data_IF_349405531530
#
_entry.id   IF_349405531530
#
_cell.length_a   1.000
_cell.length_b   1.000
_cell.length_c   1.000
_cell.angle_alpha   90.00
_cell.angle_beta   90.00
_cell.angle_gamma   90.00
#
_symmetry.space_group_name_H-M   'P 1'
#
loop_
_entity.id
_entity.type
_entity.pdbx_description
1 polymer ?
#
# COMPACT_ATOMS: atom_id res chain seq x y z
N UNK A 1 -23.79 -16.35 -28.66
CA UNK A 1 -23.12 -17.21 -28.18
C UNK A 1 -21.34 -16.38 -27.77
N UNK A 2 -21.79 -16.55 -26.27
CA UNK A 2 -20.02 -15.96 -25.91
C UNK A 2 -18.86 -17.30 -26.10
N UNK A 3 -18.48 -17.03 -26.80
CA UNK A 3 -17.21 -17.94 -26.83
C UNK A 3 -16.55 -18.27 -25.93
N UNK A 4 -16.73 -18.81 -24.98
CA UNK A 4 -15.58 -18.85 -23.55
C UNK A 4 -14.19 -19.65 -23.53
N UNK A 5 -13.68 -18.73 -23.67
CA UNK A 5 -11.31 -19.09 -23.57
C UNK A 5 -11.00 -19.44 -22.24
N UNK A 6 -11.67 -21.03 -22.32
CA UNK A 6 -10.78 -21.84 -21.43
C UNK A 6 -9.92 -22.71 -21.69
N UNK A 7 -8.84 -21.79 -21.23
CA UNK A 7 -7.49 -22.31 -20.80
C UNK A 7 -6.80 -23.18 -19.77
N UNK A 8 -6.20 -24.16 -20.06
CA UNK A 8 -5.18 -25.08 -19.11
C UNK A 8 -4.31 -25.19 -18.86
N UNK A 9 -3.69 -24.86 -17.99
CA UNK A 9 -2.28 -25.47 -17.30
C UNK A 9 -1.94 -26.20 -16.66
N UNK A 10 -0.81 -27.19 -16.41
CA UNK A 10 -0.44 -28.03 -15.17
C UNK A 10 0.76 -27.16 -14.34
N UNK A 11 1.34 -26.82 -13.81
CA UNK A 11 1.90 -26.28 -13.13
C UNK A 11 2.71 -27.02 -11.90
N UNK A 12 4.41 -27.33 -11.87
CA UNK A 12 4.80 -28.02 -10.78
C UNK A 12 4.62 -27.36 -9.60
N UNK A 13 3.91 -27.91 -8.39
CA UNK A 13 4.32 -27.37 -6.94
C UNK A 13 4.75 -28.01 -5.99
N UNK A 14 5.32 -27.96 -4.89
CA UNK A 14 6.05 -28.70 -3.67
C UNK A 14 4.70 -28.34 -2.63
N UNK A 15 5.03 -29.35 -1.74
CA UNK A 15 4.21 -29.59 -0.51
C UNK A 15 2.43 -30.06 -1.08
N UNK A 16 2.05 -30.74 -2.25
CA UNK A 16 0.97 -31.14 -2.82
C UNK A 16 0.75 -32.61 -2.25
N UNK A 17 2.04 -33.19 -1.83
CA UNK A 17 1.70 -34.59 -1.01
C UNK A 17 0.86 -34.31 0.80
N UNK A 18 1.04 -33.43 1.17
CA UNK A 18 0.32 -32.76 2.27
C UNK A 18 -1.31 -32.32 2.14
N UNK A 19 -2.26 -33.38 2.51
CA UNK A 19 -3.56 -32.72 2.08
C UNK A 19 -4.05 -31.66 2.39
N UNK A 20 -3.72 -30.91 3.60
CA UNK A 20 -4.13 -29.70 4.03
C UNK A 20 -3.16 -28.72 3.20
N UNK A 21 -2.18 -28.95 2.96
CA UNK A 21 -2.02 -28.21 2.12
C UNK A 21 -2.30 -27.53 0.86
N UNK A 22 -2.67 -29.05 0.09
CA UNK A 22 -3.13 -29.18 -0.95
C UNK A 22 -4.32 -28.12 -1.02
N UNK A 23 -5.35 -28.72 -0.24
CA UNK A 23 -6.81 -27.78 0.44
C UNK A 23 -6.68 -26.05 0.46
N UNK A 24 -5.54 -25.72 0.70
CA UNK A 24 -5.35 -24.41 1.10
C UNK A 24 -4.86 -23.76 -0.15
N UNK A 25 -4.10 -24.66 -0.84
CA UNK A 25 -3.29 -23.93 -2.16
C UNK A 25 -4.52 -23.94 -2.89
N UNK A 26 -5.22 -25.55 -3.39
CA UNK A 26 -6.37 -25.15 -4.18
C UNK A 26 -7.97 -23.96 -3.85
N UNK A 27 -7.87 -23.90 -2.24
CA UNK A 27 -8.89 -22.80 -2.29
C UNK A 27 -8.35 -21.37 -2.80
N UNK A 28 -6.85 -21.10 -1.85
CA UNK A 28 -6.17 -20.21 -2.63
C UNK A 28 -6.37 -19.31 -4.37
N UNK A 29 -5.71 -20.86 -4.45
CA UNK A 29 -5.93 -20.38 -6.30
C UNK A 29 -7.49 -20.61 -6.85
N UNK A 30 -8.51 -21.51 -6.26
CA UNK A 30 -10.02 -21.54 -6.23
C UNK A 30 -10.79 -19.78 -6.71
N UNK A 31 -10.02 -18.93 -5.18
CA UNK A 31 -10.26 -17.07 -5.11
C UNK A 31 -10.16 -16.73 -6.19
N UNK A 32 -9.33 -17.03 -6.97
CA UNK A 32 -8.84 -16.15 -8.00
C UNK A 32 -9.88 -16.22 -9.03
N UNK A 33 -10.13 -14.85 -9.53
CA UNK A 33 -10.78 -14.59 -10.48
C UNK A 33 -10.37 -14.65 -11.90
N UNK A 34 -10.91 -15.23 -12.51
CA UNK A 34 -10.43 -15.74 -14.17
C UNK A 34 -10.11 -17.72 -14.08
N UNK A 35 -9.34 -18.20 -12.33
CA UNK A 35 -9.15 -19.45 -12.10
C UNK A 35 -10.87 -20.13 -11.66
N UNK A 36 -11.10 -20.96 -12.47
CA UNK A 36 -12.09 -21.82 -12.96
C UNK A 36 -11.98 -22.69 -11.76
N UNK A 37 -11.45 -23.89 -11.76
CA UNK A 37 -10.74 -24.46 -10.98
C UNK A 37 -9.68 -24.82 -10.61
N UNK A 38 -8.48 -25.86 -9.94
CA UNK A 38 -7.39 -25.71 -9.72
C UNK A 38 -7.59 -27.15 -8.76
N UNK A 39 -6.67 -28.20 -9.10
CA UNK A 39 -6.88 -29.86 -8.68
C UNK A 39 -5.33 -29.78 -8.23
N UNK A 40 -5.22 -30.16 -7.40
CA UNK A 40 -3.41 -30.63 -7.18
C UNK A 40 -3.69 -32.21 -7.15
N UNK A 41 -2.66 -33.26 -7.70
CA UNK A 41 -2.30 -34.23 -7.63
C UNK A 41 -1.06 -34.93 -6.61
N UNK A 42 -1.50 -35.49 -5.58
CA UNK A 42 -0.40 -35.34 -4.83
C UNK A 42 0.73 -36.64 -5.20
N UNK A 43 0.13 -37.38 -5.67
CA UNK A 43 1.56 -38.01 -6.50
C UNK A 43 2.19 -37.62 -7.81
N UNK A 44 2.04 -36.81 -8.26
CA UNK A 44 2.91 -36.32 -9.70
C UNK A 44 3.37 -34.66 -9.07
N UNK A 45 2.83 -34.35 -7.80
CA UNK A 45 3.43 -32.98 -7.21
C UNK A 45 2.86 -31.67 -8.55
N UNK A 46 1.83 -31.86 -9.48
CA UNK A 46 1.31 -30.83 -10.40
C UNK A 46 0.06 -30.64 -9.96
N UNK A 47 -0.10 -28.93 -9.69
CA UNK A 47 -1.38 -28.67 -10.17
C UNK A 47 -2.17 -28.28 -10.88
N UNK A 48 -3.32 -29.02 -11.77
CA UNK A 48 -4.17 -28.37 -12.39
C UNK A 48 -5.14 -27.53 -12.30
N UNK A 49 -4.97 -26.41 -13.73
CA UNK A 49 -4.93 -24.97 -13.15
C UNK A 49 -6.10 -25.13 -14.60
N UNK A 50 -7.63 -24.82 -14.49
CA UNK A 50 -8.21 -24.33 -15.59
C UNK A 50 -8.43 -22.93 -15.56
N UNK A 51 -8.43 -21.68 -16.42
CA UNK A 51 -9.00 -20.68 -16.12
C UNK A 51 -9.52 -19.87 -17.64
N UNK A 52 -9.86 -18.72 -17.21
CA UNK A 52 -10.55 -17.70 -18.39
C UNK A 52 -9.25 -16.95 -19.08
N UNK A 53 -8.69 -17.05 -20.15
CA UNK A 53 -7.68 -15.55 -20.50
C UNK A 53 -7.79 -14.21 -20.51
N UNK A 54 -9.16 -14.30 -20.55
CA UNK A 54 -9.65 -12.84 -20.76
C UNK A 54 -8.99 -11.79 -19.24
N UNK A 55 -9.28 -12.83 -18.33
CA UNK A 55 -9.10 -12.35 -17.45
C UNK A 55 -8.05 -12.40 -16.35
N UNK A 56 -6.96 -13.47 -16.74
CA UNK A 56 -5.86 -13.63 -16.36
C UNK A 56 -4.65 -14.76 -17.30
N UNK A 57 -3.93 -13.68 -17.86
CA UNK A 57 -2.95 -14.86 -18.86
C UNK A 57 -2.05 -15.66 -17.64
N UNK A 58 -1.55 -17.28 -18.73
CA UNK A 58 -0.58 -18.04 -18.12
C UNK A 58 0.43 -17.93 -17.37
N UNK A 59 1.10 -16.88 -18.05
CA UNK A 59 2.47 -16.11 -17.16
C UNK A 59 2.07 -15.75 -15.73
N UNK A 60 0.91 -15.24 -15.84
CA UNK A 60 0.13 -15.09 -13.77
C UNK A 60 0.33 -15.52 -13.17
N UNK A 61 -0.55 -16.81 -13.89
CA UNK A 61 -0.72 -18.18 -13.26
C UNK A 61 0.83 -19.08 -12.77
N UNK A 62 2.07 -19.10 -13.78
CA UNK A 62 2.78 -19.72 -13.29
C UNK A 62 3.93 -18.30 -12.05
N UNK A 63 3.39 -17.43 -12.57
CA UNK A 63 4.32 -16.40 -11.45
C UNK A 63 3.60 -16.48 -9.92
N UNK A 64 2.69 -16.45 -10.01
CA UNK A 64 1.15 -17.04 -8.84
C UNK A 64 1.93 -18.14 -7.99
N UNK A 65 2.13 -19.49 -9.00
CA UNK A 65 2.66 -21.18 -8.46
C UNK A 65 3.39 -20.77 -7.86
N UNK A 66 4.57 -20.30 -9.05
CA UNK A 66 6.25 -19.96 -8.30
C UNK A 66 6.21 -19.38 -7.10
N UNK A 67 5.51 -18.43 -7.04
CA UNK A 67 5.46 -17.58 -5.31
C UNK A 67 5.14 -18.40 -4.12
N UNK A 68 3.88 -19.11 -4.37
CA UNK A 68 2.99 -20.08 -3.43
C UNK A 68 4.12 -21.30 -3.04
N UNK A 69 4.53 -21.89 -4.43
CA UNK A 69 5.89 -22.55 -3.98
C UNK A 69 6.70 -22.33 -3.03
N UNK A 70 7.45 -21.10 -3.08
CA UNK A 70 8.48 -20.56 -2.63
C UNK A 70 8.23 -20.20 -0.90
N UNK A 71 7.10 -19.84 -0.98
CA UNK A 71 6.56 -19.30 0.71
C UNK A 71 5.74 -20.16 0.98
N UNK A 72 5.23 -21.53 0.47
CA UNK A 72 4.58 -22.81 1.15
C UNK A 72 4.74 -22.88 2.70
N UNK A 73 5.71 -22.32 3.44
CA UNK A 73 5.88 -22.88 5.03
C UNK A 73 5.62 -21.40 5.65
N UNK A 74 5.78 -20.57 5.03
CA UNK A 74 5.12 -18.98 5.66
C UNK A 74 4.21 -18.32 5.84
N UNK A 75 3.48 -18.80 4.40
CA UNK A 75 2.27 -18.03 4.06
C UNK A 75 1.20 -18.80 4.79
N UNK A 76 1.45 -19.96 5.13
CA UNK A 76 0.57 -20.70 5.98
C UNK A 76 0.12 -20.13 7.11
N UNK A 77 1.13 -20.40 7.93
CA UNK A 77 1.49 -19.30 9.34
C UNK A 77 0.94 -17.88 9.24
N UNK A 78 1.31 -17.09 7.86
CA UNK A 78 0.97 -15.68 7.69
C UNK A 78 -1.12 -15.45 7.36
N UNK A 79 -1.17 -16.62 6.71
CA UNK A 79 -2.59 -16.26 6.32
C UNK A 79 -3.69 -17.22 7.26
N UNK A 80 -3.52 -18.11 8.04
CA UNK A 80 -4.50 -18.30 8.69
C UNK A 80 -4.40 -17.52 10.33
N UNK A 81 -2.88 -16.89 10.38
CA UNK A 81 -2.53 -15.63 11.20
C UNK A 81 -3.38 -14.59 10.98
N UNK A 82 -3.16 -13.74 9.94
CA UNK A 82 -3.73 -12.62 9.42
C UNK A 82 -5.69 -13.16 9.37
N UNK A 83 -6.04 -13.75 8.91
CA UNK A 83 -7.43 -14.18 8.91
C UNK A 83 -7.80 -14.67 10.30
N UNK A 84 -7.23 -14.90 11.17
CA UNK A 84 -7.57 -15.14 13.05
C UNK A 84 -7.69 -13.58 13.57
N UNK A 85 -6.87 -13.31 12.77
CA UNK A 85 -6.68 -11.67 13.57
C UNK A 85 -7.61 -10.97 13.60
N UNK A 86 -8.00 -10.63 11.74
CA UNK A 86 -8.90 -10.03 11.25
C UNK A 86 -10.14 -10.22 11.66
N UNK A 87 -10.71 -11.90 11.94
CA UNK A 87 -11.74 -11.82 12.69
C UNK A 87 -11.91 -11.41 13.84
N UNK A 88 -10.94 -11.26 14.73
CA UNK A 88 -10.89 -10.81 15.97
C UNK A 88 -11.01 -9.52 15.89
N UNK A 89 -10.58 -8.75 14.99
CA UNK A 89 -10.58 -7.13 14.54
C UNK A 89 -11.47 -6.91 14.03
N UNK A 90 -12.37 -7.32 13.26
CA UNK A 90 -13.97 -7.22 12.87
C UNK A 90 -15.11 -7.22 14.63
N UNK A 91 -14.68 -8.46 15.07
CA UNK A 91 -15.41 -8.45 16.40
C UNK A 91 -15.55 -7.83 17.52
N UNK A 92 -14.31 -7.38 17.86
CA UNK A 92 -13.84 -6.98 18.85
C UNK A 92 -14.90 -5.56 19.07
N UNK A 93 -14.47 -4.77 17.97
CA UNK A 93 -15.62 -3.73 17.76
C UNK A 93 -17.56 -3.87 17.95
N UNK A 94 -17.72 -4.82 17.25
CA UNK A 94 -18.97 -5.47 17.60
C UNK A 94 -19.59 -5.81 18.62
N UNK A 95 -18.41 -6.53 19.30
CA UNK A 95 -18.72 -6.99 20.70
C UNK A 95 -18.82 -5.82 21.38
N UNK A 96 -17.64 -5.07 21.40
CA UNK A 96 -17.91 -3.68 22.57
C UNK A 96 -19.13 -2.97 22.33
N UNK A 97 -19.44 -2.76 21.22
CA UNK A 97 -20.91 -1.76 20.81
C UNK A 97 -21.73 -2.89 21.67
N UNK A 98 -21.67 -3.62 21.50
CA UNK A 98 -23.25 -4.45 21.89
C UNK A 98 -22.91 -4.89 23.51
N UNK A 99 -21.74 -4.20 24.47
CA UNK A 99 -21.40 -4.60 25.64
C UNK A 99 -21.88 -3.15 25.86
N UNK A 100 -21.50 -2.22 25.40
CA UNK A 100 -21.84 -1.00 26.11
C UNK A 100 -23.26 -0.56 25.95
N UNK A 101 -23.76 -1.05 24.52
CA UNK A 101 -25.63 -0.75 24.35
C UNK A 101 -26.11 -2.05 25.46
N UNK A 102 -25.91 -2.89 26.00
CA UNK A 102 -26.18 -3.50 26.94
C UNK A 102 -25.81 -2.82 28.31
N UNK A 103 -25.04 -2.42 28.45
CA UNK A 103 -24.53 -1.28 30.10
C UNK A 103 -25.23 -0.73 29.83
N UNK A 104 -26.05 0.36 28.96
CA UNK A 104 -26.17 1.58 28.64
C UNK A 104 -28.11 1.27 29.24
N UNK A 105 -28.73 0.16 28.87
CA UNK A 105 -30.14 -0.70 28.85
C UNK A 105 -30.21 -0.99 30.53
N UNK A 106 -29.21 -1.42 31.01
CA UNK A 106 -28.95 -1.90 32.51
C UNK A 106 -28.83 -0.81 33.36
N UNK A 107 -27.83 -0.07 33.42
CA UNK A 107 -27.42 1.22 34.43
C UNK A 107 -27.54 2.73 33.70
N UNK A 108 -28.01 2.45 32.40
CA UNK A 108 -27.70 4.16 32.25
C UNK A 108 -26.92 4.82 31.28
N UNK A 109 -26.67 5.80 31.02
CA UNK A 109 -25.69 6.69 30.32
C UNK A 109 -24.40 6.97 31.58
N UNK A 110 -23.20 6.28 31.54
CA UNK A 110 -21.85 6.10 32.20
C UNK A 110 -21.85 8.08 32.53
N UNK A 111 -21.63 8.32 33.76
CA UNK A 111 -20.87 9.58 34.18
C UNK A 111 -19.49 9.89 33.35
N UNK A 112 -18.75 8.17 33.23
CA UNK A 112 -17.49 8.73 32.71
C UNK A 112 -16.95 9.09 31.66
N UNK A 113 -18.54 9.41 30.44
CA UNK A 113 -18.31 9.32 28.92
C UNK A 113 -18.18 10.87 29.30
N UNK A 114 -18.97 11.66 29.76
CA UNK A 114 -18.29 13.27 29.70
C UNK A 114 -17.18 13.80 30.77
N UNK A 115 -16.35 12.70 31.20
CA UNK A 115 -15.48 13.43 31.93
C UNK A 115 -13.99 13.63 31.22
N UNK A 116 -13.79 14.48 31.91
CA UNK A 116 -12.31 15.24 31.12
C UNK A 116 -11.51 13.90 31.18
N UNK A 117 -11.54 13.03 32.15
CA UNK A 117 -10.46 12.16 32.07
C UNK A 117 -10.76 11.21 30.66
N UNK A 118 -11.67 10.81 29.85
CA UNK A 118 -12.17 10.41 28.78
C UNK A 118 -11.63 10.76 27.71
N UNK A 119 -11.67 12.54 28.01
CA UNK A 119 -11.14 13.50 26.86
C UNK A 119 -9.70 12.94 26.59
N UNK A 120 -8.89 13.30 27.39
CA UNK A 120 -7.87 13.46 27.78
C UNK A 120 -6.85 11.80 27.66
N UNK A 121 -7.28 10.69 28.24
CA UNK A 121 -6.88 10.09 27.79
C UNK A 121 -7.29 9.38 25.78
N UNK A 122 -8.08 9.57 25.44
CA UNK A 122 -8.54 9.48 24.08
C UNK A 122 -7.20 10.50 23.40
N UNK A 123 -6.57 11.79 23.95
CA UNK A 123 -6.07 12.49 23.26
C UNK A 123 -4.55 11.96 22.97
N UNK A 124 -4.36 11.56 24.91
CA UNK A 124 -3.08 10.49 24.94
C UNK A 124 -2.84 9.08 23.61
N UNK A 125 -3.69 8.65 23.32
CA UNK A 125 -4.17 7.32 22.47
C UNK A 125 -3.80 7.89 20.92
N UNK A 126 -4.66 9.04 20.49
CA UNK A 126 -4.09 9.84 19.17
C UNK A 126 -2.95 10.35 19.25
N UNK A 127 -2.30 10.79 20.25
CA UNK A 127 -1.07 11.03 20.38
C UNK A 127 0.15 10.05 19.83
N UNK A 128 -0.40 8.85 20.93
CA UNK A 128 0.67 7.86 20.71
C UNK A 128 0.53 7.17 19.38
N UNK A 129 -0.86 7.26 18.39
CA UNK A 129 -0.28 6.48 17.18
C UNK A 129 -0.62 7.50 16.36
N UNK A 130 -0.47 8.49 16.81
CA UNK A 130 -0.09 9.78 15.54
C UNK A 130 1.39 9.86 14.93
N UNK A 131 2.04 9.93 16.12
CA UNK A 131 3.31 10.17 16.02
C UNK A 131 4.28 9.52 16.20
N UNK A 132 5.41 9.67 14.96
CA UNK A 132 6.15 8.24 14.35
C UNK A 132 7.19 8.05 15.44
N UNK A 133 7.82 9.26 16.21
CA UNK A 133 8.78 8.41 17.43
C UNK A 133 7.91 7.49 18.82
N UNK A 134 6.81 8.21 19.46
CA UNK A 134 5.74 7.09 20.07
C UNK A 134 5.61 5.75 19.48
N UNK A 135 4.92 6.15 18.43
CA UNK A 135 4.98 5.00 17.88
C UNK A 135 5.98 3.73 17.29
N UNK A 136 7.08 4.44 17.23
CA UNK A 136 8.40 3.51 17.17
C UNK A 136 8.05 2.83 18.69
N UNK A 137 8.23 3.54 19.69
CA UNK A 137 8.27 2.58 21.21
C UNK A 137 7.22 1.63 21.05
N UNK A 138 5.89 2.26 21.02
CA UNK A 138 4.84 1.26 21.18
C UNK A 138 5.01 -0.13 20.16
N UNK A 139 5.90 0.20 18.88
CA UNK A 139 6.21 -1.28 18.04
C UNK A 139 6.95 -2.07 18.76
N UNK A 140 8.29 -1.26 19.92
CA UNK A 140 9.17 -1.97 20.28
C UNK A 140 8.63 -3.20 21.30
N UNK A 141 7.63 -2.34 22.33
CA UNK A 141 6.79 -2.77 22.99
C UNK A 141 5.73 -4.13 22.57
N UNK A 142 5.26 -4.15 21.36
CA UNK A 142 4.14 -4.90 20.66
C UNK A 142 5.61 -5.79 20.04
N UNK A 143 5.93 -5.51 19.64
CA UNK A 143 7.48 -6.66 19.04
C UNK A 143 7.23 -7.52 20.42
N UNK A 144 8.14 -7.03 21.61
CA UNK A 144 8.15 -7.52 22.97
C UNK A 144 6.75 -8.40 23.39
N UNK A 145 6.17 -8.05 23.20
CA UNK A 145 4.48 -8.54 23.27
C UNK A 145 4.23 -9.68 22.64
N UNK A 146 4.82 -10.14 21.26
CA UNK A 146 4.12 -10.60 20.27
C UNK A 146 3.01 -10.03 19.78
N UNK A 147 2.76 -8.96 20.24
CA UNK A 147 1.17 -8.50 19.47
C UNK A 147 1.71 -7.83 18.08
N UNK A 148 0.70 -7.82 16.83
CA UNK A 148 1.20 -6.99 16.13
C UNK A 148 0.42 -5.52 16.22
N UNK A 149 1.43 -4.61 15.55
CA UNK A 149 0.98 -3.45 15.73
C UNK A 149 -0.56 -2.62 16.05
N UNK A 150 -1.25 -3.00 14.48
CA UNK A 150 -2.84 -3.19 14.13
C UNK A 150 -3.22 -3.16 15.38
N UNK A 151 -3.13 -4.29 15.87
CA UNK A 151 -3.94 -5.07 17.04
C UNK A 151 -4.13 -4.02 18.15
N UNK A 152 -3.00 -3.64 18.58
CA UNK A 152 -2.45 -2.77 19.56
C UNK A 152 -3.46 -1.00 19.32
N UNK A 153 -3.28 -0.58 17.85
CA UNK A 153 -4.02 0.72 18.00
C UNK A 153 -5.74 0.50 17.73
N UNK A 154 -6.03 -1.04 16.73
CA UNK A 154 -7.29 -1.00 17.41
C UNK A 154 -8.03 -1.51 18.36
N UNK A 155 -7.14 -1.62 19.45
CA UNK A 155 -7.44 -2.05 20.88
C UNK A 155 -7.08 -0.50 21.58
N UNK A 156 -6.39 0.08 21.05
CA UNK A 156 -6.25 1.45 21.86
C UNK A 156 -7.53 2.26 21.35
N UNK A 157 -7.57 2.52 20.06
CA UNK A 157 -8.53 2.94 19.57
C UNK A 157 -10.55 2.95 20.26
N UNK A 158 -10.36 1.44 19.78
CA UNK A 158 -11.69 0.68 20.83
C UNK A 158 -11.71 0.94 22.34
N UNK A 159 -10.71 1.09 22.82
CA UNK A 159 -10.81 1.29 24.48
C UNK A 159 -10.74 2.98 24.73
N UNK A 160 -10.72 3.73 23.72
CA UNK A 160 -11.06 5.00 23.35
C UNK A 160 -12.30 5.23 23.41
N UNK A 161 -13.17 4.70 22.42
CA UNK A 161 -14.30 4.49 21.81
C UNK A 161 -14.72 4.12 22.90
N UNK A 162 -15.07 3.04 23.52
CA UNK A 162 -15.83 2.30 24.39
C UNK A 162 -15.94 3.42 25.46
N UNK A 163 -14.65 4.05 26.25
CA UNK A 163 -14.48 5.06 27.45
C UNK A 163 -15.34 6.21 27.22
N UNK A 164 -15.40 6.89 26.14
CA UNK A 164 -16.67 7.91 25.28
C UNK A 164 -17.86 7.33 25.35
N UNK A 165 -18.02 6.08 25.30
CA UNK A 165 -19.33 5.75 24.77
C UNK A 165 -19.81 5.62 23.59
N UNK A 166 -18.66 6.36 22.44
CA UNK A 166 -19.10 7.25 21.49
C UNK A 166 -19.22 5.59 19.95
N UNK A 167 -20.78 5.60 20.26
CA UNK A 167 -21.29 4.21 19.43
C UNK A 167 -20.77 5.05 17.50
N UNK A 168 -20.89 6.00 17.10
CA UNK A 168 -20.22 6.64 15.84
C UNK A 168 -19.31 6.24 15.62
N UNK A 169 -18.22 6.52 16.86
CA UNK A 169 -16.77 6.46 16.27
C UNK A 169 -16.65 4.56 16.28
N UNK A 170 -17.36 3.94 17.25
CA UNK A 170 -17.06 2.54 17.01
C UNK A 170 -17.83 1.68 16.23
N UNK A 171 -18.87 2.33 15.32
CA UNK A 171 -19.31 2.09 13.73
C UNK A 171 -18.86 2.53 13.19
N UNK A 172 -17.82 3.51 13.39
CA UNK A 172 -17.01 3.47 11.85
C UNK A 172 -15.56 2.73 11.88
N UNK A 173 -14.69 2.60 13.30
CA UNK A 173 -14.36 1.27 13.25
C UNK A 173 -14.78 -0.15 12.99
N UNK A 174 -15.76 -0.15 13.27
CA UNK A 174 -16.40 -1.65 13.01
C UNK A 174 -16.55 -1.66 11.56
N UNK A 175 -17.18 -0.95 10.37
CA UNK A 175 -17.00 -0.48 9.48
C UNK A 175 -16.09 -0.42 8.81
N UNK A 176 -14.74 0.24 9.33
CA UNK A 176 -13.39 0.31 8.69
C UNK A 176 -12.69 -1.52 8.82
N UNK A 177 -13.01 -2.08 9.89
CA UNK A 177 -12.41 -3.26 10.31
C UNK A 177 -13.50 -4.07 9.16
N UNK A 178 -14.10 -3.75 9.52
CA UNK A 178 -15.37 -4.74 8.29
C UNK A 178 -15.21 -4.35 6.38
N UNK A 179 -15.02 -3.27 6.38
CA UNK A 179 -14.42 -2.75 4.50
C UNK A 179 -12.97 -3.51 4.87
N UNK A 180 -11.75 -3.37 5.49
CA UNK A 180 -10.90 -3.97 5.63
C UNK A 180 -11.11 -5.54 5.60
N UNK A 181 -11.94 -5.97 6.42
CA UNK A 181 -12.48 -7.56 6.72
C UNK A 181 -12.60 -7.85 4.55
N UNK A 182 -13.85 -7.53 4.48
CA UNK A 182 -14.11 -7.66 3.46
C UNK A 182 -13.24 -7.19 1.75
N UNK A 183 -12.57 -6.05 2.15
CA UNK A 183 -11.63 -5.89 1.10
C UNK A 183 -10.41 -7.01 1.05
N UNK A 184 -9.82 -7.23 2.40
CA UNK A 184 -8.95 -8.24 2.25
C UNK A 184 -9.37 -10.04 2.01
N UNK A 185 -11.09 -10.11 2.42
CA UNK A 185 -11.96 -11.50 2.00
C UNK A 185 -11.44 -11.18 0.29
N UNK A 186 -12.23 -10.42 -0.16
CA UNK A 186 -12.38 -10.21 -2.09
C UNK A 186 -10.63 -9.81 -2.31
N UNK A 187 -9.33 -9.11 -1.33
CA UNK A 187 -8.14 -9.12 -1.79
C UNK A 187 -7.83 -9.49 -1.17
N UNK A 188 -7.85 -11.02 -0.17
CA UNK A 188 -7.17 -12.36 -0.14
C UNK A 188 -7.70 -13.04 -1.39
N UNK A 189 -8.80 -12.94 -1.68
CA UNK A 189 -8.88 -13.40 -3.05
C UNK A 189 -8.45 -12.88 -4.02
N UNK A 190 -7.92 -11.47 -4.46
CA UNK A 190 -7.08 -10.91 -5.13
C UNK A 190 -5.34 -10.85 -4.51
N UNK A 191 -5.54 -10.87 -3.56
CA UNK A 191 -3.78 -11.51 -3.16
C UNK A 191 -3.47 -13.26 -3.27
N UNK A 192 -4.61 -13.83 -3.03
CA UNK A 192 -4.32 -14.61 -4.07
C UNK A 192 -4.65 -14.89 -5.53
N UNK A 193 -5.29 -13.69 -6.24
CA UNK A 193 -4.98 -13.11 -7.28
C UNK A 193 -3.57 -13.02 -8.05
N UNK A 194 -2.85 -12.11 -6.71
CA UNK A 194 -1.78 -11.34 -7.24
C UNK A 194 -0.09 -12.18 -6.63
N UNK A 195 -0.40 -13.22 -5.93
CA UNK A 195 0.75 -13.85 -5.21
C UNK A 195 1.53 -12.64 -4.35
N UNK A 196 0.93 -13.11 -2.98
CA UNK A 196 1.59 -12.72 -1.77
C UNK A 196 2.48 -10.95 -1.91
N UNK A 197 1.70 -10.28 -2.67
CA UNK A 197 1.98 -8.47 -2.91
C UNK A 197 1.25 -7.72 -1.69
N UNK A 198 0.03 -8.06 -1.26
CA UNK A 198 -0.96 -7.51 -0.70
C UNK A 198 -0.68 -7.65 0.78
N UNK A 199 -0.76 -8.85 1.38
CA UNK A 199 -0.44 -9.34 3.04
C UNK A 199 1.26 -8.20 3.07
N UNK A 200 2.08 -8.15 2.56
CA UNK A 200 3.27 -7.69 2.32
C UNK A 200 3.13 -5.93 2.47
N UNK A 201 2.16 -5.52 1.27
CA UNK A 201 1.93 -3.97 1.07
C UNK A 201 1.34 -3.29 1.99
N UNK A 202 0.91 -4.15 2.56
CA UNK A 202 0.53 -3.26 4.15
C UNK A 202 1.49 -2.85 5.20
N UNK A 203 2.67 -3.64 5.33
CA UNK A 203 3.82 -3.72 6.13
C UNK A 203 5.34 -3.41 5.07
N UNK A 204 4.90 -3.31 3.92
CA UNK A 204 6.15 -2.98 3.45
C UNK A 204 5.88 -1.59 2.21
N UNK A 205 4.61 -1.10 2.23
CA UNK A 205 4.69 0.20 2.33
C UNK A 205 5.64 1.13 2.89
N UNK A 206 6.64 1.12 2.58
CA UNK A 206 8.10 1.70 3.22
C UNK A 206 7.81 3.08 2.64
N UNK A 207 7.47 3.80 3.02
CA UNK A 207 7.31 5.27 2.50
C UNK A 207 8.38 5.66 2.12
N UNK A 208 8.34 6.70 1.02
CA UNK A 208 9.63 7.34 0.59
C UNK A 208 10.70 7.28 2.00
N UNK A 209 12.02 7.32 2.08
CA UNK A 209 12.67 8.01 2.59
C UNK A 209 12.76 9.68 2.83
N UNK A 210 12.73 10.33 1.32
CA UNK A 210 12.05 11.52 2.29
C UNK A 210 10.67 12.03 2.55
N UNK A 211 9.59 11.14 2.56
CA UNK A 211 8.70 11.35 3.25
C UNK A 211 8.63 11.19 4.61
N UNK A 212 9.29 9.76 4.92
CA UNK A 212 9.20 9.67 6.69
C UNK A 212 10.41 10.79 6.56
N UNK A 213 11.54 11.05 6.68
CA UNK A 213 12.82 12.05 7.07
C UNK A 213 11.49 13.53 7.14
N UNK A 214 10.74 14.04 6.70
CA UNK A 214 9.94 15.21 7.07
C UNK A 214 8.64 14.58 8.07
N UNK A 215 8.02 13.51 7.53
CA UNK A 215 6.81 13.19 9.02
C UNK A 215 8.03 13.12 9.95
N UNK A 216 9.07 12.73 10.52
CA UNK A 216 9.90 12.57 11.59
C UNK A 216 10.43 14.32 12.46
N UNK A 217 10.48 15.00 11.34
CA UNK A 217 10.75 16.58 11.17
C UNK A 217 9.72 16.94 12.30
N UNK A 218 8.35 16.64 11.08
CA UNK A 218 7.26 17.67 11.73
C UNK A 218 6.75 16.78 13.25
N UNK A 219 6.85 15.31 13.41
CA UNK A 219 6.91 14.72 14.48
C UNK A 219 7.49 15.67 15.57
N UNK A 220 8.77 15.62 15.52
CA UNK A 220 9.40 16.04 16.56
C UNK A 220 9.30 17.18 17.16
N UNK A 221 9.09 18.32 15.90
CA UNK A 221 8.68 19.85 16.12
C UNK A 221 7.31 20.50 17.13
N UNK A 222 6.60 18.91 16.93
CA UNK A 222 5.02 19.33 17.52
C UNK A 222 5.30 18.82 18.42
N UNK A 223 6.14 17.76 18.79
CA UNK A 223 5.81 17.27 20.24
C UNK A 223 6.88 18.21 21.20
N UNK A 224 8.05 18.40 20.44
CA UNK A 224 9.09 19.53 21.32
C UNK A 224 7.77 20.94 21.50
N UNK A 225 7.49 21.41 20.72
CA UNK A 225 6.52 22.77 20.54
C UNK A 225 5.09 22.60 21.67
N UNK A 226 4.90 21.11 21.46
CA UNK A 226 3.47 21.02 22.38
C UNK A 226 3.95 21.08 24.03
N UNK A 227 5.04 19.75 24.04
CA UNK A 227 5.78 20.42 25.39
C UNK A 227 6.08 21.48 25.88
N UNK A 228 6.83 21.97 25.27
CA UNK A 228 7.26 23.91 25.86
C UNK A 228 6.03 24.81 25.88
N UNK A 229 5.20 24.51 24.94
CA UNK A 229 3.34 25.32 25.77
C UNK A 229 2.91 24.23 26.20
N UNK A 230 3.06 23.28 26.97
CA UNK A 230 1.98 22.81 28.25
C UNK A 230 2.91 23.76 29.06
N UNK A 231 4.85 23.15 29.35
CA UNK A 231 5.20 23.89 30.22
C UNK A 231 4.83 25.06 30.75
N UNK A 232 5.40 26.14 29.53
CA UNK A 232 5.05 27.70 29.74
C UNK A 232 3.71 28.37 29.88
N UNK A 233 2.57 27.34 29.40
CA UNK A 233 1.52 28.19 29.75
C UNK A 233 0.50 26.85 30.66
N UNK A 234 0.75 25.67 31.44
CA UNK A 234 -0.08 25.01 32.28
C UNK A 234 -0.86 24.99 31.38
N UNK A 235 -1.19 24.99 30.57
CA UNK A 235 -2.09 24.70 29.80
C UNK A 235 -2.38 23.09 29.08
N UNK A 236 -2.60 21.98 29.55
CA UNK A 236 -2.62 20.57 28.77
C UNK A 236 -3.46 20.96 27.43
N UNK A 237 -4.75 21.41 27.48
CA UNK A 237 -5.49 21.32 25.98
C UNK A 237 -5.15 22.20 25.04
N UNK A 238 -4.37 23.14 24.97
CA UNK A 238 -3.83 24.25 24.34
C UNK A 238 -2.61 23.18 23.85
N UNK A 239 -1.96 23.18 24.46
CA UNK A 239 -0.76 21.85 23.78
C UNK A 239 -1.25 20.66 22.71
N UNK A 240 -2.47 20.16 23.33
CA UNK A 240 -3.01 18.99 22.62
C UNK A 240 -2.94 19.53 21.23
N UNK A 241 -4.08 20.97 21.79
CA UNK A 241 -4.30 21.72 19.87
C UNK A 241 -3.11 21.90 18.98
N UNK A 242 -2.31 21.95 19.87
CA UNK A 242 -0.95 21.80 19.24
C UNK A 242 -0.66 20.86 18.43
N UNK A 243 -0.54 19.55 18.73
CA UNK A 243 -0.72 18.15 18.47
C UNK A 243 -1.16 18.07 17.21
N UNK A 244 -2.49 18.00 17.64
CA UNK A 244 -3.57 17.98 16.31
C UNK A 244 -3.38 19.17 15.17
N UNK A 245 -2.71 19.87 15.13
CA UNK A 245 -2.44 20.81 14.67
C UNK A 245 -1.29 20.73 13.40
N UNK A 246 -0.40 20.12 14.23
CA UNK A 246 0.54 19.65 13.59
C UNK A 246 0.88 18.20 13.06
N UNK A 247 0.00 17.39 12.75
CA UNK A 247 -0.17 16.15 12.63
C UNK A 247 0.40 15.44 11.71
N UNK A 248 1.41 14.83 11.66
CA UNK A 248 2.00 14.63 10.45
C UNK A 248 1.38 13.16 9.50
N UNK A 249 0.48 12.76 10.51
CA UNK A 249 -0.53 11.64 9.54
C UNK A 249 -1.08 11.91 8.28
N UNK A 250 -1.55 13.30 8.32
CA UNK A 250 -2.43 13.67 6.85
C UNK A 250 -1.50 13.11 5.72
N UNK A 251 -0.11 14.04 5.89
CA UNK A 251 0.60 13.73 5.06
C UNK A 251 1.24 12.57 4.40
N UNK A 252 1.53 10.88 5.46
CA UNK A 252 1.48 10.17 5.47
C UNK A 252 0.15 9.12 4.64
N UNK A 253 -0.93 9.39 5.09
CA UNK A 253 -1.88 8.95 4.27
C UNK A 253 -2.73 9.52 3.02
N UNK A 254 -2.24 10.98 2.35
CA UNK A 254 -2.43 10.69 1.18
C UNK A 254 -1.28 10.31 0.74
N UNK A 255 0.17 10.33 0.61
CA UNK A 255 1.03 9.59 -0.45
C UNK A 255 0.47 8.45 -0.32
N UNK A 256 0.16 7.26 0.23
CA UNK A 256 0.13 6.39 0.72
C UNK A 256 -1.01 6.29 -0.24
N UNK A 257 -2.47 6.94 -0.29
CA UNK A 257 -3.49 6.84 -1.10
C UNK A 257 -3.08 6.73 -2.22
N UNK A 258 -2.55 7.81 -2.77
CA UNK A 258 -1.78 8.49 -4.48
C UNK A 258 -1.10 6.86 -4.66
N UNK A 259 0.12 6.41 -4.10
CA UNK A 259 0.66 5.09 -4.24
C UNK A 259 -0.04 3.96 -4.38
N UNK A 260 -1.04 3.24 -3.53
CA UNK A 260 -2.18 2.41 -3.78
C UNK A 260 -2.96 2.84 -5.55
N UNK A 261 -3.01 3.82 -5.94
CA UNK A 261 -4.03 4.47 -6.63
C UNK A 261 -3.04 4.56 -7.63
N UNK A 262 -1.48 4.39 -8.03
CA UNK A 262 -0.59 4.18 -8.84
C UNK A 262 -0.18 3.10 -9.27
N UNK A 263 -0.71 2.18 -8.39
CA UNK A 263 -0.44 0.36 -8.35
C UNK A 263 -1.55 0.00 -9.19
N UNK A 264 -2.44 0.49 -8.52
CA UNK A 264 -4.21 -0.01 -9.59
C UNK A 264 -4.21 0.56 -10.90
N UNK A 265 -3.47 1.72 -11.04
CA UNK A 265 -3.46 2.19 -12.17
C UNK A 265 -2.59 1.19 -13.11
N UNK A 266 -1.11 1.35 -13.02
CA UNK A 266 -0.26 0.31 -13.37
C UNK A 266 -1.21 -1.22 -13.87
N UNK A 267 -1.50 -1.90 -12.86
CA UNK A 267 -1.94 -2.87 -12.49
C UNK A 267 -3.38 -3.17 -13.73
N UNK A 268 -4.27 -2.16 -13.83
CA UNK A 268 -5.78 -2.04 -14.84
C UNK A 268 -5.01 -1.56 -16.28
N UNK A 269 -3.96 -0.66 -16.67
CA UNK A 269 -3.26 -0.74 -17.57
C UNK A 269 -2.43 -2.10 -18.21
N UNK A 270 -2.03 -3.40 -17.30
CA UNK A 270 -1.01 -3.92 -17.87
C UNK A 270 0.38 -3.08 -18.12
N UNK A 271 0.60 -2.26 -17.03
CA UNK A 271 1.69 -1.08 -17.13
C UNK A 271 3.14 -2.20 -16.83
N UNK A 272 3.92 -1.85 -16.96
CA UNK A 272 5.13 -2.22 -16.46
C UNK A 272 5.32 -1.95 -14.76
N UNK A 273 5.37 -3.34 -13.53
CA UNK A 273 5.13 -2.68 -12.30
C UNK A 273 6.23 -2.98 -11.94
N UNK A 274 6.89 -2.35 -10.91
CA UNK A 274 8.26 -2.47 -10.60
C UNK A 274 7.60 -3.91 -9.14
N UNK A 275 8.63 -4.39 -8.21
CA UNK A 275 7.98 -5.51 -7.24
C UNK A 275 7.44 -5.02 -6.12
N UNK A 276 7.92 -3.75 -5.75
CA UNK A 276 7.62 -2.95 -4.61
C UNK A 276 6.75 -2.30 -4.90
N UNK A 277 5.35 -1.97 -4.87
CA UNK A 277 4.61 -1.03 -5.38
C UNK A 277 4.48 0.04 -4.49
N UNK A 278 4.52 0.72 -5.62
CA UNK A 278 4.72 2.37 -4.63
C UNK A 278 5.60 3.37 -4.80
N UNK A 279 6.60 2.80 -4.33
CA UNK A 279 8.02 3.08 -4.19
C UNK A 279 8.71 3.53 -5.18
N UNK A 280 9.30 2.26 -5.66
CA UNK A 280 9.65 2.00 -7.01
C UNK A 280 8.90 3.10 -7.94
N UNK A 281 8.08 3.29 -8.09
CA UNK A 281 7.21 4.16 -8.92
C UNK A 281 7.52 5.73 -8.67
N UNK A 282 7.71 6.02 -7.22
CA UNK A 282 8.36 7.26 -6.92
C UNK A 282 9.59 7.28 -7.34
N UNK A 283 10.57 6.53 -7.16
CA UNK A 283 12.29 6.21 -7.10
C UNK A 283 12.67 6.12 -8.83
N UNK A 284 11.39 5.65 -9.48
CA UNK A 284 11.56 5.74 -10.95
C UNK A 284 11.97 7.18 -11.48
N UNK A 285 11.40 8.34 -10.83
CA UNK A 285 11.80 9.53 -11.11
C UNK A 285 13.20 10.02 -10.40
N UNK A 286 13.67 9.32 -9.40
CA UNK A 286 15.15 10.00 -9.07
C UNK A 286 15.98 8.39 -10.36
N UNK A 287 15.73 8.15 -10.68
CA UNK A 287 16.64 7.25 -12.02
C UNK A 287 16.94 8.49 -12.83
N UNK A 288 18.73 8.41 -13.11
CA UNK A 288 19.08 9.27 -13.79
C UNK A 288 19.78 8.35 -15.04
N UNK A 289 20.15 7.02 -15.19
CA UNK A 289 20.37 6.48 -15.93
C UNK A 289 19.28 5.54 -16.55
N UNK A 290 19.07 5.13 -17.61
CA UNK A 290 18.64 4.19 -18.46
C UNK A 290 19.29 3.05 -19.36
N UNK A 291 19.49 1.79 -19.34
CA UNK A 291 20.37 1.27 -19.82
C UNK A 291 19.37 0.13 -20.37
N UNK A 292 19.00 0.56 -21.78
CA UNK A 292 18.95 -0.96 -22.59
C UNK A 292 19.67 -2.11 -23.21
N UNK A 293 18.82 -3.15 -22.67
CA UNK A 293 19.34 -4.31 -22.33
C UNK A 293 19.40 -5.14 -23.93
N UNK A 294 19.29 -4.55 -24.86
CA UNK A 294 18.75 -4.59 -26.53
C UNK A 294 19.99 -4.49 -27.36
N UNK A 295 20.13 -5.52 -28.40
CA UNK A 295 21.62 -5.77 -28.97
C UNK A 295 21.72 -4.37 -30.05
N UNK A 296 20.68 -3.33 -30.54
CA UNK A 296 21.30 -2.90 -31.63
C UNK A 296 20.82 -1.30 -30.90
N UNK A 297 21.68 -0.18 -31.19
CA UNK A 297 21.43 1.60 -30.73
C UNK A 297 20.43 1.63 -32.22
N UNK A 298 20.24 0.83 -33.39
CA UNK A 298 19.81 1.71 -34.75
C UNK A 298 18.18 1.05 -34.30
N UNK A 299 17.67 0.38 -33.08
CA UNK A 299 16.26 -0.31 -33.17
C UNK A 299 15.51 0.93 -32.88
N UNK A 300 14.37 0.97 -33.61
CA UNK A 300 13.40 2.49 -33.84
C UNK A 300 13.23 2.53 -32.03
N UNK A 301 12.89 0.95 -31.22
CA UNK A 301 12.48 1.39 -30.16
C UNK A 301 13.69 2.35 -29.00
N UNK A 302 14.94 2.06 -29.51
CA UNK A 302 15.81 2.83 -28.74
C UNK A 302 15.67 4.16 -28.83
N UNK A 303 15.83 4.65 -30.73
CA UNK A 303 15.60 6.63 -30.66
C UNK A 303 14.55 7.27 -30.54
N UNK A 304 13.42 6.17 -29.73
CA UNK A 304 12.13 6.88 -29.25
C UNK A 304 12.35 6.78 -27.61
N UNK A 305 13.30 6.05 -27.06
CA UNK A 305 13.65 6.11 -25.82
C UNK A 305 14.54 7.14 -25.60
N UNK A 306 15.51 7.17 -26.73
CA UNK A 306 16.31 8.64 -26.81
C UNK A 306 15.93 9.23 -26.77
N UNK A 307 14.81 9.90 -27.41
CA UNK A 307 14.34 11.27 -27.26
C UNK A 307 13.32 11.43 -26.24
N UNK A 308 12.52 10.18 -25.75
CA UNK A 308 11.79 10.44 -24.03
C UNK A 308 12.74 11.11 -23.16
N UNK A 309 13.91 10.40 -23.41
CA UNK A 309 14.84 10.44 -22.12
C UNK A 309 15.91 12.15 -22.29
N UNK A 310 16.13 12.56 -23.25
CA UNK A 310 16.66 13.99 -24.12
C UNK A 310 15.40 15.05 -23.05
N UNK A 311 14.25 14.43 -23.58
CA UNK A 311 13.16 15.74 -22.90
C UNK A 311 13.19 15.80 -21.04
N UNK A 312 13.52 14.71 -20.93
CA UNK A 312 13.48 14.68 -18.85
C UNK A 312 14.90 14.32 -18.65
N UNK A 313 15.37 14.67 -19.08
CA UNK A 313 17.09 14.62 -18.88
C UNK A 313 17.57 13.29 -17.49
N UNK A 314 17.37 12.30 -18.58
CA UNK A 314 17.61 11.18 -18.50
C UNK A 314 18.92 10.74 -19.40
N UNK A 315 20.08 9.70 -19.10
CA UNK A 315 21.07 9.27 -19.80
C UNK A 315 20.49 7.83 -20.50
N UNK A 316 20.37 7.65 -21.53
CA UNK A 316 19.80 6.83 -21.96
C UNK A 316 21.73 5.67 -22.53
N UNK A 317 21.96 4.41 -22.53
CA UNK A 317 22.59 3.76 -22.83
C UNK A 317 22.29 2.34 -23.23
N UNK A 318 22.81 1.80 -24.54
CA UNK A 318 22.96 0.52 -25.17
C UNK A 318 24.09 -0.28 -24.37
N UNK A 319 24.15 -0.91 -23.40
CA UNK A 319 24.98 -2.58 -23.22
C UNK A 319 24.31 -3.23 -23.10
N UNK A 320 24.25 -4.13 -24.45
CA UNK A 320 24.12 -6.06 -24.58
C UNK A 320 24.90 -6.51 -23.24
N UNK A 321 25.62 -6.04 -22.93
CA UNK A 321 26.95 -6.83 -22.26
C UNK A 321 26.74 -6.88 -20.70
N UNK A 322 25.60 -5.76 -20.18
CA UNK A 322 24.97 -5.61 -19.18
C UNK A 322 24.56 -7.18 -18.55
N UNK A 323 25.46 -7.45 -17.50
CA UNK A 323 26.08 -8.89 -17.37
C UNK A 323 24.76 -9.64 -16.30
N UNK A 324 23.95 -10.22 -16.54
CA UNK A 324 23.29 -11.49 -15.49
C UNK A 324 23.30 -11.50 -14.26
N UNK A 325 24.60 -11.26 -14.03
CA UNK A 325 25.31 -11.77 -13.03
C UNK A 325 25.27 -11.25 -11.94
N UNK A 326 24.83 -10.06 -12.08
CA UNK A 326 24.79 -8.74 -11.46
C UNK A 326 23.14 -8.68 -10.48
N UNK A 327 22.63 -9.71 -11.29
CA UNK A 327 21.40 -10.04 -10.29
C UNK A 327 21.15 -11.00 -9.16
N UNK A 328 22.57 -11.78 -9.04
CA UNK A 328 22.33 -12.49 -8.04
C UNK A 328 23.02 -11.39 -7.15
N UNK A 329 23.11 -10.28 -6.82
CA UNK A 329 23.61 -9.36 -5.78
C UNK A 329 22.24 -9.75 -4.89
N UNK A 330 22.42 -9.37 -3.70
CA UNK A 330 21.77 -9.20 -2.97
C UNK A 330 20.84 -8.23 -2.49
N UNK A 331 19.31 -8.10 -2.93
CA UNK A 331 18.40 -7.46 -2.67
C UNK A 331 18.35 -6.12 -1.58
N UNK A 332 19.39 -5.26 -2.24
CA UNK A 332 19.37 -4.02 -0.79
C UNK A 332 18.17 -3.06 -1.00
N UNK A 333 17.48 -3.25 -0.16
CA UNK A 333 16.14 -2.29 -0.57
C UNK A 333 16.52 -0.64 -0.04
N UNK A 334 17.40 -0.03 0.63
CA UNK A 334 17.99 0.96 1.36
C UNK A 334 18.75 1.78 0.23
N UNK A 335 19.18 1.26 -0.84
CA UNK A 335 19.64 2.31 -2.04
C UNK A 335 18.73 2.88 -2.87
N UNK A 336 19.05 4.25 -3.49
CA UNK A 336 18.22 5.14 -4.74
C UNK A 336 18.27 4.36 -5.75
N UNK A 337 17.51 4.02 -6.56
CA UNK A 337 17.77 3.87 -7.57
C UNK A 337 17.94 5.12 -8.86
N UNK A 338 18.93 4.89 -9.29
CA UNK A 338 20.01 5.57 -9.99
C UNK A 338 19.88 5.08 -11.55
N UNK A 339 19.60 3.72 -11.73
CA UNK A 339 19.54 2.96 -13.00
C UNK A 339 18.37 1.96 -13.13
N UNK A 340 17.51 1.91 -14.44
CA UNK A 340 16.43 1.72 -14.41
C UNK A 340 17.29 0.61 -16.05
N UNK A 341 17.30 -0.85 -15.94
CA UNK A 341 17.76 -1.94 -16.62
C UNK A 341 16.77 -2.27 -17.69
N UNK A 342 16.46 -1.94 -18.55
CA UNK A 342 15.36 -2.72 -19.81
C UNK A 342 15.61 -3.79 -20.39
N UNK A 343 15.12 -5.40 -20.31
CA UNK A 343 15.09 -5.72 -21.34
C UNK A 343 14.24 -6.06 -22.36
N UNK A 344 14.16 -6.83 -23.73
CA UNK A 344 13.12 -7.18 -24.27
C UNK A 344 12.46 -8.05 -23.89
N UNK A 345 11.25 -7.90 -23.79
CA UNK A 345 9.81 -9.03 -23.63
C UNK A 345 10.16 -10.23 -24.39
N UNK A 346 10.95 -10.56 -25.51
CA UNK A 346 11.07 -11.35 -26.43
C UNK A 346 12.54 -12.42 -25.39
N UNK A 347 13.05 -11.41 -24.60
CA UNK A 347 14.29 -12.48 -23.83
C UNK A 347 13.86 -13.23 -22.97
N UNK A 348 14.48 -14.46 -22.55
CA UNK A 348 13.82 -15.45 -21.14
C UNK A 348 13.39 -14.51 -20.23
N UNK A 349 12.02 -15.19 -20.44
CA UNK A 349 11.55 -14.55 -19.01
C UNK A 349 11.74 -13.99 -17.88
N UNK A 350 12.44 -12.65 -17.45
CA UNK A 350 12.31 -12.53 -15.95
C UNK A 350 11.55 -12.94 -15.25
N UNK A 351 12.03 -13.91 -14.09
CA UNK A 351 10.90 -14.41 -13.44
C UNK A 351 9.89 -13.17 -12.74
N UNK A 352 10.62 -11.96 -12.19
CA UNK A 352 9.95 -11.09 -11.69
C UNK A 352 10.80 -9.84 -12.08
N UNK A 353 9.97 -8.70 -12.44
CA UNK A 353 10.76 -7.96 -12.49
C UNK A 353 11.39 -7.22 -11.11
N UNK A 354 12.71 -6.87 -11.04
CA UNK A 354 13.42 -7.38 -9.30
C UNK A 354 14.17 -5.60 -9.49
N UNK A 355 14.14 -5.63 -7.84
CA UNK A 355 15.36 -4.34 -7.77
C UNK A 355 16.57 -4.94 -7.10
N UNK A 356 17.97 -4.79 -7.19
CA UNK A 356 19.04 -5.24 -6.73
C UNK A 356 19.39 -3.73 -6.53
N UNK A 357 19.96 -3.22 -5.26
CA UNK A 357 20.26 -2.16 -4.79
C UNK A 357 19.95 -0.55 -5.94
N UNK A 358 20.92 -0.19 -6.66
CA UNK A 358 20.84 1.12 -7.30
C UNK A 358 19.71 0.50 -8.67
N UNK A 359 20.10 -0.55 -9.09
CA UNK A 359 19.50 -1.13 -10.28
C UNK A 359 17.96 -1.40 -10.18
N UNK A 360 17.22 -0.78 -10.69
CA UNK A 360 15.64 -1.42 -11.15
C UNK A 360 15.37 -2.25 -12.44
N UNK A 361 15.05 -3.43 -12.50
CA UNK A 361 15.07 -4.04 -13.97
C UNK A 361 13.37 -4.84 -14.17
N UNK A 362 13.16 -4.15 -15.36
CA UNK A 362 12.08 -3.99 -15.96
C UNK A 362 11.48 -4.54 -17.55
N UNK A 363 10.96 -5.62 -17.68
CA UNK A 363 10.70 -6.18 -18.70
C UNK A 363 9.91 -5.87 -19.40
N UNK A 364 9.66 -4.95 -20.57
CA UNK A 364 8.55 -4.82 -21.61
C UNK A 364 8.34 -3.91 -22.51
N UNK A 365 7.73 -2.89 -23.21
CA UNK A 365 7.70 -2.65 -24.09
C UNK A 365 8.30 -1.03 -24.13
N UNK A 366 8.80 -0.56 -25.19
CA UNK A 366 9.07 1.21 -24.86
C UNK A 366 7.72 1.48 -24.69
N UNK A 367 6.96 1.35 -24.88
CA UNK A 367 5.85 2.43 -24.66
C UNK A 367 5.07 1.80 -23.80
N UNK A 368 4.94 0.64 -23.05
CA UNK A 368 4.99 0.61 -21.75
C UNK A 368 5.31 1.18 -20.84
N UNK A 369 6.83 0.79 -20.78
CA UNK A 369 8.59 2.10 -20.09
C UNK A 369 7.64 3.18 -19.87
N UNK A 370 7.33 3.85 -21.37
CA UNK A 370 6.94 5.38 -21.26
C UNK A 370 5.80 5.67 -20.33
N UNK A 371 5.01 4.48 -20.77
CA UNK A 371 3.40 4.85 -19.75
C UNK A 371 3.39 4.79 -18.23
N UNK A 372 4.60 3.66 -18.36
CA UNK A 372 4.93 3.57 -16.32
C UNK A 372 5.78 5.25 -16.15
N UNK A 373 6.48 5.03 -17.08
CA UNK A 373 7.75 6.28 -16.50
C UNK A 373 6.70 7.90 -16.37
N UNK A 374 5.66 7.81 -17.17
CA UNK A 374 4.84 9.05 -16.83
C UNK A 374 4.15 9.25 -15.97
N UNK A 375 3.55 8.17 -15.30
CA UNK A 375 2.48 7.94 -14.18
C UNK A 375 3.34 8.06 -12.91
N UNK A 376 4.72 7.75 -12.85
CA UNK A 376 5.61 7.86 -12.07
C UNK A 376 6.07 8.85 -11.25
N UNK A 377 6.10 9.98 -12.64
CA UNK A 377 5.99 11.31 -12.73
C UNK A 377 5.38 12.10 -12.20
N UNK A 378 4.17 11.49 -12.71
CA UNK A 378 2.92 12.38 -12.25
C UNK A 378 2.60 12.00 -10.91
N UNK A 379 2.76 10.61 -10.41
CA UNK A 379 2.54 10.36 -8.49
C UNK A 379 3.60 10.96 -8.05
N UNK A 380 4.88 11.17 -8.38
CA UNK A 380 5.88 11.88 -7.93
C UNK A 380 5.68 13.78 -7.53
N UNK A 381 5.47 13.96 -8.82
CA UNK A 381 4.74 15.47 -8.73
C UNK A 381 3.74 15.47 -7.72
N UNK A 382 3.31 14.92 -7.65
CA UNK A 382 1.64 14.97 -6.51
C UNK A 382 2.15 14.87 -5.24
N UNK A 383 3.13 13.73 -4.69
CA UNK A 383 3.43 13.96 -3.57
C UNK A 383 4.57 14.99 -3.04
N UNK A 384 5.06 15.50 -4.16
CA UNK A 384 5.89 16.75 -3.88
C UNK A 384 4.66 17.71 -3.65
N UNK A 385 3.81 18.10 -4.29
CA UNK A 385 2.67 19.17 -3.96
C UNK A 385 2.02 19.06 -2.92
N UNK A 386 1.56 17.45 -1.95
CA UNK A 386 1.50 16.96 -0.57
C UNK A 386 2.19 17.81 0.07
N UNK A 387 3.49 17.45 0.12
CA UNK A 387 4.85 17.61 0.73
C UNK A 387 4.86 19.64 1.11
N UNK A 388 4.09 20.04 -0.37
CA UNK A 388 3.95 21.70 0.40
C UNK A 388 2.93 22.19 0.79
N UNK A 389 1.61 21.58 0.56
CA UNK A 389 0.36 21.95 0.99
C UNK A 389 0.03 21.30 2.31
N UNK A 390 0.76 20.47 3.20
CA UNK A 390 0.70 19.76 4.26
C UNK A 390 0.97 20.78 5.36
N UNK A 391 1.97 21.10 5.01
CA UNK A 391 2.79 22.02 6.18
C UNK A 391 1.71 23.51 5.43
N UNK A 392 0.90 23.94 4.88
CA UNK A 392 0.39 25.23 4.52
C UNK A 392 -1.10 25.00 5.49
N UNK A 393 -2.07 24.00 5.44
CA UNK A 393 -2.83 23.24 5.98
C UNK A 393 -2.46 23.15 7.57
N UNK A 394 -1.10 22.88 7.83
CA UNK A 394 -1.06 22.54 9.26
C UNK A 394 -0.78 24.38 9.80
N UNK A 395 -0.28 24.97 8.74
CA UNK A 395 -0.02 26.58 9.34
C UNK A 395 -1.33 27.30 9.60
N UNK A 396 -2.63 27.02 8.36
CA UNK A 396 -4.02 27.53 9.03
C UNK A 396 -4.60 26.75 9.83
N UNK A 397 -4.33 25.98 10.17
CA UNK A 397 -4.92 25.43 11.94
C UNK A 397 -4.45 25.87 12.94
N UNK A 398 -3.09 25.98 13.12
CA UNK A 398 -1.96 26.64 13.64
C UNK A 398 -2.57 28.38 13.97
N UNK A 399 -3.13 29.06 12.88
CA UNK A 399 -3.36 30.33 12.94
C UNK A 399 -4.90 30.31 13.49
N UNK A 400 -5.60 29.47 13.09
CA UNK A 400 -6.77 29.01 13.71
C UNK A 400 -7.35 28.81 15.25
N UNK A 401 -5.76 28.49 16.00
CA UNK A 401 -5.53 27.61 17.20
C UNK A 401 -5.15 28.90 18.15
N UNK A 402 -4.44 29.49 17.50
CA UNK A 402 -3.84 31.03 18.63
C UNK A 402 -4.96 31.95 18.19
N UNK A 403 -5.93 31.61 16.91
CA UNK A 403 -7.10 33.00 17.23
C UNK A 403 -8.12 32.80 17.91
N UNK A 404 -8.16 31.40 19.01
CA UNK A 404 -9.09 31.02 19.76
C UNK A 404 -10.06 30.01 19.29
N UNK A 405 -10.01 29.61 18.16
CA UNK A 405 -10.55 28.61 17.57
C UNK A 405 -10.88 27.24 18.88
N UNK A 406 -11.70 26.87 18.80
CA UNK A 406 -12.09 25.52 19.76
C UNK A 406 -11.72 24.36 19.28
N UNK A 407 -11.23 23.41 20.41
CA UNK A 407 -10.61 22.35 19.79
C UNK A 407 -11.79 21.61 19.27
N UNK A 408 -12.51 21.47 18.94
CA UNK A 408 -13.60 20.85 18.57
C UNK A 408 -13.92 21.37 16.90
N UNK A 409 -13.57 22.43 16.55
CA UNK A 409 -13.57 22.93 15.27
C UNK A 409 -11.86 22.62 14.77
N UNK A 410 -10.69 22.76 15.36
CA UNK A 410 -9.41 22.30 14.92
C UNK A 410 -9.68 20.88 14.17
N UNK A 411 -10.06 20.13 15.48
CA UNK A 411 -10.55 18.55 14.51
C UNK A 411 -11.31 18.38 13.69
N UNK A 412 -12.33 19.33 13.55
CA UNK A 412 -13.06 18.82 12.06
C UNK A 412 -12.36 19.66 10.94
N UNK A 413 -11.70 20.89 11.10
CA UNK A 413 -10.56 21.16 9.68
C UNK A 413 -9.99 20.29 9.50
N UNK A 414 -9.08 19.34 10.64
CA UNK A 414 -8.28 18.63 10.16
C UNK A 414 -8.63 17.23 9.57
N UNK A 415 -10.07 16.63 9.78
CA UNK A 415 -10.90 16.08 9.02
C UNK A 415 -11.13 16.39 7.69
N UNK A 416 -11.47 17.51 7.91
CA UNK A 416 -11.84 18.35 6.17
C UNK A 416 -10.45 18.49 4.97
N UNK A 417 -9.62 18.73 5.80
CA UNK A 417 -7.99 18.80 5.38
C UNK A 417 -7.68 17.90 4.54
N UNK A 418 -7.87 16.20 5.70
CA UNK A 418 -7.45 15.26 4.90
C UNK A 418 -8.07 14.93 4.08
N UNK A 419 -9.77 15.07 4.14
CA UNK A 419 -10.73 14.59 3.19
C UNK A 419 -10.30 15.73 1.84
N UNK A 420 -10.33 16.69 1.77
CA UNK A 420 -10.08 17.68 0.92
C UNK A 420 -8.62 17.60 0.10
N UNK A 421 -7.66 17.02 0.83
CA UNK A 421 -6.42 16.47 0.05
C UNK A 421 -6.85 15.06 -0.18
N UNK A 422 -7.54 14.11 0.15
CA UNK A 422 -7.67 12.62 -0.73
C UNK A 422 -8.61 12.91 -1.67
N UNK A 423 -9.70 13.50 -1.68
CA UNK A 423 -9.95 14.26 -2.99
C UNK A 423 -9.31 14.55 -3.93
N UNK A 424 -8.78 15.69 -4.01
CA UNK A 424 -7.96 15.81 -4.72
C UNK A 424 -6.73 14.72 -4.92
N UNK A 425 -6.54 14.08 -4.59
CA UNK A 425 -5.69 12.84 -5.16
C UNK A 425 -5.95 12.52 -5.56
N UNK A 426 -7.42 12.14 -5.67
CA UNK A 426 -8.26 11.15 -6.35
C UNK A 426 -8.84 11.83 -7.68
N UNK A 427 -9.39 13.07 -7.97
CA UNK A 427 -9.44 13.70 -9.17
C UNK A 427 -8.21 13.89 -9.76
N UNK A 428 -7.19 13.94 -8.88
CA UNK A 428 -6.25 14.27 -9.93
C UNK A 428 -5.33 13.16 -10.69
N UNK A 429 -5.97 12.18 -9.96
CA UNK A 429 -5.67 10.27 -10.50
C UNK A 429 -6.15 9.84 -11.49
N UNK A 430 -7.65 10.34 -11.60
CA UNK A 430 -8.46 10.15 -12.60
C UNK A 430 -8.28 10.72 -13.70
N UNK A 431 -7.81 11.99 -13.66
CA UNK A 431 -7.13 12.71 -14.91
C UNK A 431 -5.99 11.92 -15.66
N UNK A 432 -5.38 11.16 -14.78
CA UNK A 432 -4.14 10.60 -15.22
C UNK A 432 -4.80 9.10 -16.62
N UNK A 433 -5.72 8.96 -16.04
CA UNK A 433 -6.32 7.50 -17.05
C UNK A 433 -5.99 7.83 -18.85
N UNK A 434 -5.00 6.85 -19.23
CA UNK A 434 -4.56 7.35 -20.50
C UNK A 434 -6.23 6.65 -21.39
N UNK A 435 -6.83 7.43 -22.86
CA UNK A 435 -7.36 7.09 -23.51
C UNK A 435 -7.31 5.86 -23.83
N UNK A 436 -8.59 4.85 -22.92
CA UNK A 436 -8.65 3.50 -23.03
C UNK A 436 -8.62 3.07 -24.31
N UNK A 437 -9.13 3.88 -25.27
CA UNK A 437 -9.24 3.21 -26.59
C UNK A 437 -9.19 3.71 -27.65
N UNK A 438 -8.06 4.19 -28.13
CA UNK A 438 -7.63 4.50 -29.60
C UNK A 438 -6.99 3.42 -30.51
N UNK A 439 -6.62 2.17 -29.52
CA UNK A 439 -5.27 1.42 -30.58
C UNK A 439 -6.00 -0.12 -30.85
N UNK A 440 -7.18 0.21 -30.36
CA UNK A 440 -8.36 -1.10 -31.14
C UNK A 440 -9.04 -1.45 -32.17
N UNK A 441 -8.69 0.51 -33.28
CA UNK A 441 -9.24 0.87 -34.40
C UNK A 441 -8.07 0.16 -35.47
N UNK A 442 -6.93 -0.39 -34.58
CA UNK A 442 -5.98 -0.37 -36.18
C UNK A 442 -5.34 -1.70 -36.25
N UNK A 443 -6.30 -2.74 -35.46
CA UNK A 443 -5.78 -4.49 -35.71
C UNK A 443 -6.95 -4.78 -36.81
N UNK A 444 -7.93 -4.45 -37.31
CA UNK A 444 -9.38 -4.90 -37.84
C UNK A 444 -8.84 -4.24 -39.59
N UNK A 445 -7.70 -3.76 -39.74
CA UNK A 445 -7.60 -2.98 -41.07
C UNK A 445 -6.51 -3.61 -42.27
N UNK A 446 -5.64 -5.05 -41.74
CA UNK A 446 -4.98 -5.77 -42.59
C UNK A 446 -6.02 -7.32 -42.29
#
# INVERSE_FOLDING_TARGET
MTQTCNQRMRVKMSGLDDPDARAQIEALLGMVEGILSAKGNPRTGRMLIQYDDRFLRAWQISALCGRLDRSNKDIRRAATYAMSAQKVAVALPLLTIAGTLLRRVIFGRSDAADSLIAFELSTAVSVASGYTPVRRRIHLLGQRLHVSDDVLLTAAALFVAALRESYIVLAALFLLNFSGYVRRHHTLSAAAKAGEAIVRIDQENVEPLALTALSDRLSKTALFSALTHAVITRHPLRAQGLLIALNPRILLLCSRYLFNIAERVTHENCLMIPMYTGIDLYEMKQAKTIVCAWNAEDDPAYARMRHFAAQRNLTVSCDAAFSRDKLLDPVTRNAQVHTIVLFKKSDEPLEMHQRHGPHLYLQGTPDQWIQTYTLAEQTATRITWITWVGPLLNAIQLAQFFFGAPLTRLNRTNDYATFFLLAACDHAMKSVNPPIHSTRALTHAQ
#
